data_IF_050875980728
#
_entry.id   IF_050875980728
#
_cell.length_a   1.000
_cell.length_b   1.000
_cell.length_c   1.000
_cell.angle_alpha   90.00
_cell.angle_beta   90.00
_cell.angle_gamma   90.00
#
_symmetry.space_group_name_H-M   'P 1'
#
loop_
_entity.id
_entity.type
_entity.pdbx_description
1 polymer ?
#
# COMPACT_ATOMS: atom_id res chain seq x y z
N UNK A 1 4.34 25.32 -21.12
CA UNK A 1 4.00 23.88 -20.48
C UNK A 1 3.71 23.57 -19.14
N UNK A 2 2.81 23.97 -18.19
CA UNK A 2 2.95 24.16 -16.98
C UNK A 2 2.62 22.32 -16.05
N UNK A 3 3.49 21.90 -16.32
CA UNK A 3 3.11 20.50 -15.30
C UNK A 3 2.73 20.58 -14.22
N UNK A 4 1.45 21.40 -14.03
CA UNK A 4 0.50 21.00 -12.72
C UNK A 4 0.17 19.70 -12.47
N UNK A 5 0.98 18.53 -12.76
CA UNK A 5 0.42 17.53 -12.06
C UNK A 5 0.49 17.65 -10.50
N UNK A 6 -1.06 17.72 -10.03
CA UNK A 6 -1.60 17.73 -9.03
C UNK A 6 -0.88 16.23 -7.87
N UNK A 7 0.45 16.61 -7.51
CA UNK A 7 0.80 16.03 -6.08
C UNK A 7 0.44 16.22 -5.20
N UNK A 8 0.43 15.43 -4.11
CA UNK A 8 0.03 15.94 -2.74
C UNK A 8 -1.24 16.07 -2.61
N UNK A 9 -2.08 15.52 -1.93
CA UNK A 9 -3.64 15.74 -1.14
C UNK A 9 -4.52 15.97 -2.05
N UNK A 10 -4.66 16.46 -3.39
CA UNK A 10 -5.54 17.20 -3.97
C UNK A 10 -6.35 16.18 -5.26
N UNK A 11 -5.66 15.26 -5.50
CA UNK A 11 -5.52 14.31 -6.32
C UNK A 11 -6.97 13.28 -5.87
N UNK A 12 -7.14 13.19 -4.48
CA UNK A 12 -7.91 12.20 -3.89
C UNK A 12 -9.34 11.95 -3.03
N UNK A 13 -9.57 13.41 -3.85
CA UNK A 13 -11.03 13.29 -2.87
C UNK A 13 -11.69 12.88 -1.13
N UNK A 14 -12.34 11.80 -1.17
CA UNK A 14 -12.55 10.83 0.15
C UNK A 14 -11.41 10.04 0.30
N UNK A 15 -9.84 10.03 0.13
CA UNK A 15 -9.36 8.61 0.50
C UNK A 15 -7.91 9.70 0.88
N UNK A 16 -9.07 10.90 1.21
CA UNK A 16 -8.11 11.47 2.65
C UNK A 16 -7.74 10.69 4.22
N UNK A 17 -9.08 9.78 4.25
CA UNK A 17 -9.15 8.60 5.00
C UNK A 17 -8.21 7.72 5.17
N UNK A 18 -7.18 7.38 5.45
CA UNK A 18 -6.07 6.12 5.18
C UNK A 18 -7.48 4.81 5.95
N UNK A 19 -8.65 5.14 6.05
CA UNK A 19 -9.29 3.63 6.74
C UNK A 19 -9.67 3.43 5.00
N UNK A 20 -10.23 4.42 4.29
CA UNK A 20 -10.68 4.02 2.67
C UNK A 20 -9.48 3.40 2.33
N UNK A 21 -8.63 4.34 2.31
CA UNK A 21 -7.18 4.00 1.54
C UNK A 21 -6.50 2.56 1.84
N UNK A 22 -6.70 2.25 2.70
CA UNK A 22 -6.12 1.02 3.53
C UNK A 22 -7.09 -0.38 2.67
N UNK A 23 -8.62 0.44 2.82
CA UNK A 23 -9.85 -0.63 2.23
C UNK A 23 -9.62 -0.78 0.78
N UNK A 24 -9.15 -0.32 -0.09
CA UNK A 24 -8.64 0.03 -1.10
C UNK A 24 -7.54 -0.80 -1.69
N UNK A 25 -6.40 -0.14 -0.75
CA UNK A 25 -5.08 -1.13 -1.01
C UNK A 25 -5.14 -2.90 -0.71
N UNK A 26 -6.11 -3.25 0.26
CA UNK A 26 -6.32 -4.32 -0.11
C UNK A 26 -7.55 -5.08 -0.81
N UNK A 27 -8.15 -4.55 -1.11
CA UNK A 27 -8.64 -5.04 -2.37
C UNK A 27 -8.03 -5.39 -3.84
N UNK A 28 -6.53 -4.49 -4.02
CA UNK A 28 -6.00 -4.21 -4.75
C UNK A 28 -4.80 -5.45 -4.43
N UNK A 29 -4.45 -5.54 -3.08
CA UNK A 29 -3.52 -6.99 -2.74
C UNK A 29 -4.83 -8.31 -2.79
N UNK A 30 -5.95 -8.23 -2.79
CA UNK A 30 -6.07 -9.38 -3.45
C UNK A 30 -6.20 -9.96 -4.79
N UNK A 31 -5.91 -8.88 -5.57
CA UNK A 31 -6.15 -9.30 -7.18
C UNK A 31 -4.26 -9.96 -7.53
N UNK A 32 -3.53 -10.19 -6.60
CA UNK A 32 -2.08 -10.48 -6.81
C UNK A 32 -2.40 -12.26 -6.49
N UNK A 33 -3.73 -12.89 -5.86
CA UNK A 33 -3.60 -14.16 -5.90
C UNK A 33 -3.15 -14.98 -4.72
N UNK A 34 -2.31 -13.98 -3.97
CA UNK A 34 -1.22 -13.99 -2.69
C UNK A 34 -1.74 -14.15 -1.52
N UNK A 35 -1.94 -15.19 -0.80
CA UNK A 35 -2.90 -14.70 0.91
C UNK A 35 -1.83 -14.41 1.70
N UNK A 36 -0.97 -14.79 1.47
CA UNK A 36 0.31 -14.56 2.24
C UNK A 36 0.95 -12.86 2.44
N UNK A 37 0.63 -12.68 1.08
CA UNK A 37 1.04 -10.80 0.84
C UNK A 37 -0.25 -10.37 1.26
N UNK A 38 -1.89 -10.57 1.51
CA UNK A 38 -2.84 -10.33 1.85
C UNK A 38 -2.76 -9.97 3.27
N UNK A 39 -2.46 -10.94 4.05
CA UNK A 39 -2.20 -10.83 5.28
C UNK A 39 -1.37 -10.31 6.17
N UNK A 40 0.16 -9.77 5.40
CA UNK A 40 0.92 -8.89 5.70
C UNK A 40 0.71 -7.79 5.23
N UNK A 41 -0.32 -7.23 4.06
CA UNK A 41 -0.69 -5.78 4.02
C UNK A 41 -2.13 -5.45 5.40
N UNK A 42 -2.25 -6.78 5.43
CA UNK A 42 -3.82 -6.76 6.37
C UNK A 42 -3.43 -6.68 7.68
N UNK A 43 -1.81 -7.00 8.34
CA UNK A 43 -0.83 -6.56 9.37
C UNK A 43 -0.77 -5.27 9.29
N UNK A 44 -0.49 -4.57 8.49
CA UNK A 44 -0.11 -3.10 8.56
C UNK A 44 -0.77 -2.21 9.55
N UNK A 45 0.17 -1.33 10.61
CA UNK A 45 -0.82 -0.91 11.26
C UNK A 45 -1.52 0.45 10.95
N UNK A 46 -2.21 0.89 12.02
CA UNK A 46 -2.99 2.14 11.57
C UNK A 46 -1.76 3.31 11.53
N UNK A 47 -1.23 3.47 12.28
CA UNK A 47 0.02 4.52 12.48
C UNK A 47 0.61 4.36 10.51
N UNK A 48 1.26 3.05 10.38
CA UNK A 48 1.69 3.05 9.40
C UNK A 48 0.91 3.01 7.85
N UNK A 49 -0.39 3.06 8.06
CA UNK A 49 -1.30 3.59 7.22
C UNK A 49 -1.50 5.08 6.98
N UNK A 50 -1.35 5.47 8.19
CA UNK A 50 -1.74 7.46 7.83
C UNK A 50 -0.56 7.43 7.50
N UNK A 51 0.52 7.05 7.70
CA UNK A 51 2.10 7.77 7.39
C UNK A 51 2.49 7.22 5.52
N UNK A 52 1.81 5.89 4.82
CA UNK A 52 1.59 5.55 3.71
C UNK A 52 1.26 6.87 3.13
N UNK A 53 -0.54 7.24 3.76
CA UNK A 53 -0.51 8.31 2.92
C UNK A 53 -0.22 9.79 3.43
N UNK A 54 0.35 10.12 3.72
CA UNK A 54 1.37 10.90 4.35
C UNK A 54 2.33 11.30 3.29
N UNK A 55 3.07 10.13 3.16
CA UNK A 55 4.72 10.11 2.51
C UNK A 55 4.45 9.80 1.40
N UNK A 56 3.82 10.12 0.79
CA UNK A 56 3.35 10.08 -0.89
C UNK A 56 3.17 9.00 -2.25
N UNK A 57 2.25 8.35 -0.90
CA UNK A 57 2.26 7.43 -1.76
C UNK A 57 -0.05 7.77 -1.54
N UNK A 58 0.00 8.89 -2.73
CA UNK A 58 -1.31 9.33 -3.15
C UNK A 58 -2.42 8.08 -3.63
N UNK A 59 -1.88 7.21 -4.24
CA UNK A 59 -3.18 6.09 -4.52
C UNK A 59 -2.93 4.50 -4.33
N UNK A 60 -4.17 4.07 -3.75
CA UNK A 60 -4.00 2.22 -3.85
C UNK A 60 -2.82 1.66 -4.37
N UNK A 61 -2.92 1.99 -5.80
CA UNK A 61 -2.36 1.58 -6.40
C UNK A 61 -0.78 1.18 -6.14
N UNK A 62 -0.21 2.58 -6.06
CA UNK A 62 1.05 2.63 -5.77
C UNK A 62 1.77 2.13 -4.37
N UNK A 63 0.50 2.31 -3.36
CA UNK A 63 1.09 1.98 -1.90
C UNK A 63 1.13 0.15 -2.21
N UNK A 64 0.12 -0.35 -3.06
CA UNK A 64 -0.27 -1.70 -3.06
C UNK A 64 1.31 -1.94 -4.10
N UNK A 65 1.37 -1.18 -5.13
CA UNK A 65 3.20 -1.99 -5.54
C UNK A 65 3.99 -1.99 -5.05
N UNK A 66 4.11 -1.06 -3.85
CA UNK A 66 5.36 -0.57 -2.75
C UNK A 66 5.49 -1.87 -1.95
N UNK A 67 4.45 -1.43 -1.16
CA UNK A 67 3.84 -2.89 -0.10
C UNK A 67 4.20 -4.26 -0.85
N UNK A 68 3.58 -4.45 -2.01
CA UNK A 68 4.14 -5.62 -3.01
C UNK A 68 6.23 -5.64 -3.04
N UNK A 69 6.39 -4.77 -3.19
CA UNK A 69 8.17 -4.49 -3.35
C UNK A 69 8.83 -5.02 -2.25
N UNK A 70 8.37 -4.93 -1.14
CA UNK A 70 8.76 -4.59 0.30
C UNK A 70 8.18 -6.08 0.35
N UNK A 71 7.40 -6.99 0.52
CA UNK A 71 7.29 -8.14 0.47
C UNK A 71 8.21 -9.30 0.49
N UNK A 72 8.04 -9.31 -1.25
CA UNK A 72 9.21 -9.83 -2.19
C UNK A 72 10.63 -9.95 -1.56
N UNK A 73 10.90 -8.41 -0.34
CA UNK A 73 12.65 -8.60 -0.73
C UNK A 73 12.45 -8.56 1.06
N UNK A 74 11.65 -8.43 1.74
CA UNK A 74 11.81 -8.43 3.26
C UNK A 74 11.02 -10.09 3.69
N UNK A 75 10.26 -10.50 3.21
CA UNK A 75 9.33 -11.26 3.63
C UNK A 75 9.82 -12.54 3.17
N UNK A 76 9.93 -12.61 1.88
CA UNK A 76 9.73 -13.67 1.09
C UNK A 76 10.88 -14.27 1.01
N UNK A 77 12.54 -13.60 1.26
CA UNK A 77 13.31 -14.56 1.23
C UNK A 77 14.14 -15.33 2.49
N UNK A 78 13.51 -14.72 3.79
CA UNK A 78 13.41 -15.25 4.94
C UNK A 78 12.02 -16.59 5.27
N UNK A 79 11.15 -16.75 4.32
CA UNK A 79 9.85 -17.46 5.12
C UNK A 79 11.19 -18.87 4.27
N UNK A 80 11.75 -19.17 3.66
CA UNK A 80 12.21 -20.17 3.45
C UNK A 80 13.66 -20.72 4.18
N UNK A 81 13.64 -20.72 4.78
CA UNK A 81 14.89 -20.33 5.95
C UNK A 81 14.23 -21.58 7.35
N UNK A 82 12.56 -21.30 7.70
CA UNK A 82 12.12 -21.93 8.37
C UNK A 82 11.42 -23.32 7.92
N UNK A 83 12.14 -23.60 7.54
CA UNK A 83 11.32 -25.02 7.08
C UNK A 83 12.27 -26.02 6.83
#
# INVERSE_FOLDING_TARGET
>A
MSCCGKTGYNANGDLKDWKVFRQKTLELALTKNDPDFTEYVGGVSDKAWAHILEENFFTPEKAMERLWGFYRTDILPYRHEEQ
#
